data_IF_278786372746
#
_entry.id   IF_278786372746
#
_cell.length_a   1.000
_cell.length_b   1.000
_cell.length_c   1.000
_cell.angle_alpha   90.00
_cell.angle_beta   90.00
_cell.angle_gamma   90.00
#
_symmetry.space_group_name_H-M   'P 1'
#
loop_
_entity.id
_entity.type
_entity.pdbx_description
1 polymer ?
#
# COMPACT_ATOMS: atom_id res chain seq x y z
N UNK A 1 8.18 60.78 20.21
CA UNK A 1 8.28 59.21 20.82
C UNK A 1 7.48 58.76 19.90
N UNK A 2 7.95 57.86 18.97
CA UNK A 2 6.66 57.07 18.29
C UNK A 2 7.21 55.86 18.36
N UNK A 3 6.08 54.86 19.34
CA UNK A 3 6.14 53.59 19.87
C UNK A 3 5.78 52.65 18.53
N UNK A 4 6.64 52.41 17.84
CA UNK A 4 6.35 51.01 16.87
C UNK A 4 6.09 49.73 17.41
N UNK A 5 4.89 49.28 17.25
CA UNK A 5 4.29 47.99 18.22
C UNK A 5 4.45 46.68 16.77
N UNK A 6 5.75 46.28 17.35
CA UNK A 6 6.09 45.04 16.30
C UNK A 6 5.33 43.97 16.62
N UNK A 7 3.77 43.48 16.23
CA UNK A 7 2.84 42.49 16.42
C UNK A 7 3.81 41.08 15.51
N UNK A 8 4.44 40.31 16.73
CA UNK A 8 4.85 39.08 15.99
C UNK A 8 3.72 37.95 15.56
N UNK A 9 3.38 37.70 14.68
CA UNK A 9 2.39 36.76 14.22
C UNK A 9 2.63 35.62 14.35
N UNK A 10 2.61 35.42 15.82
CA UNK A 10 2.87 33.98 16.01
C UNK A 10 2.18 32.62 14.78
N UNK A 11 2.83 32.16 13.92
CA UNK A 11 2.24 30.89 13.02
C UNK A 11 2.43 30.20 13.63
N UNK A 12 1.77 29.31 14.32
CA UNK A 12 1.43 27.66 14.93
C UNK A 12 1.48 27.15 13.67
N UNK A 13 2.44 26.68 13.49
CA UNK A 13 2.39 25.45 12.23
C UNK A 13 2.25 24.15 12.56
N UNK A 14 0.66 24.03 12.32
CA UNK A 14 -0.30 22.74 13.34
C UNK A 14 0.42 21.81 12.32
N UNK A 15 1.22 20.95 12.69
CA UNK A 15 2.06 19.77 11.89
C UNK A 15 0.91 18.62 11.71
N UNK A 16 0.39 18.63 11.00
CA UNK A 16 -0.93 17.26 11.01
C UNK A 16 -0.12 16.13 10.73
N UNK A 17 0.01 15.08 12.19
CA UNK A 17 0.83 13.83 12.07
C UNK A 17 -0.29 12.98 10.27
N UNK A 18 0.70 13.79 9.48
CA UNK A 18 0.50 12.67 8.09
C UNK A 18 1.99 11.42 8.38
N UNK A 19 1.05 10.07 8.02
CA UNK A 19 2.21 9.11 8.37
C UNK A 19 3.02 9.44 7.71
N UNK A 20 4.31 9.04 7.74
CA UNK A 20 5.70 9.11 6.83
C UNK A 20 5.22 8.52 5.83
N UNK A 21 5.36 9.09 4.93
CA UNK A 21 5.16 7.98 3.26
C UNK A 21 6.33 7.01 3.36
N UNK A 22 5.98 6.09 2.10
CA UNK A 22 6.40 4.58 2.43
C UNK A 22 8.53 4.95 1.61
N UNK A 23 8.89 4.58 2.23
CA UNK A 23 10.33 4.89 1.67
C UNK A 23 10.84 4.78 -0.05
N UNK A 24 9.80 3.35 -0.17
CA UNK A 24 10.04 3.00 -2.04
C UNK A 24 8.67 2.79 -2.44
N UNK A 25 8.34 3.73 -2.99
CA UNK A 25 7.13 3.44 -4.27
C UNK A 25 7.85 2.54 -5.39
N UNK A 26 7.01 1.43 -6.08
CA UNK A 26 7.39 1.46 -7.47
C UNK A 26 6.45 1.41 -8.36
N UNK A 27 6.82 1.60 -9.79
CA UNK A 27 5.88 1.69 -10.10
C UNK A 27 5.52 0.52 -11.26
N UNK A 28 4.63 -0.03 -11.35
CA UNK A 28 4.43 -1.36 -12.90
C UNK A 28 3.48 -0.76 -13.70
N UNK A 29 3.41 -0.39 -15.12
CA UNK A 29 2.60 -0.17 -15.85
C UNK A 29 1.54 -1.02 -16.44
N UNK A 30 1.84 -2.45 -16.16
CA UNK A 30 1.39 -3.36 -17.04
C UNK A 30 1.66 -5.16 -16.06
N UNK A 31 0.35 -6.01 -16.09
CA UNK A 31 0.90 -7.16 -15.51
C UNK A 31 2.18 -7.91 -15.63
N UNK A 32 2.80 -7.65 -17.14
CA UNK A 32 4.18 -8.56 -17.15
C UNK A 32 5.20 -7.75 -15.91
N UNK A 33 5.25 -6.58 -15.85
CA UNK A 33 6.11 -5.71 -14.91
C UNK A 33 5.61 -6.33 -13.65
N UNK A 34 4.46 -6.14 -13.58
CA UNK A 34 3.95 -5.85 -12.07
C UNK A 34 4.58 -7.87 -11.72
N UNK A 35 4.30 -9.20 -12.52
CA UNK A 35 4.43 -10.13 -12.05
C UNK A 35 6.12 -10.00 -12.08
N UNK A 36 7.18 -9.35 -12.96
CA UNK A 36 7.71 -9.56 -12.36
C UNK A 36 8.90 -8.84 -10.82
N UNK A 37 8.11 -7.60 -10.72
CA UNK A 37 8.38 -7.15 -9.57
C UNK A 37 7.82 -8.29 -8.27
N UNK A 38 6.82 -9.23 -8.39
CA UNK A 38 6.49 -9.61 -7.25
C UNK A 38 6.73 -11.02 -7.48
N UNK A 39 7.23 -11.29 -8.19
CA UNK A 39 7.76 -13.22 -8.94
C UNK A 39 9.98 -12.91 -8.85
N UNK A 40 9.88 -12.16 -9.02
CA UNK A 40 11.54 -12.09 -10.07
C UNK A 40 12.71 -12.01 -9.09
N UNK A 41 12.73 -13.17 -8.13
CA UNK A 41 13.78 -13.58 -7.02
C UNK A 41 14.10 -12.65 -5.92
N UNK A 42 12.98 -11.44 -6.08
CA UNK A 42 13.87 -10.48 -4.83
C UNK A 42 12.96 -10.95 -3.29
N UNK A 43 13.61 -10.83 -2.38
CA UNK A 43 13.19 -11.18 -1.18
C UNK A 43 12.33 -10.27 -0.69
N UNK A 44 12.28 -9.24 -1.01
CA UNK A 44 11.56 -8.00 -0.81
C UNK A 44 9.77 -8.14 -0.54
N UNK A 45 9.64 -7.88 0.06
CA UNK A 45 7.72 -7.76 0.53
C UNK A 45 7.26 -6.41 -0.03
N UNK A 46 6.01 -6.59 -0.91
CA UNK A 46 5.08 -6.03 -1.55
C UNK A 46 3.97 -5.72 -0.52
N UNK A 47 3.49 -4.45 -0.85
CA UNK A 47 2.45 -3.99 -0.65
C UNK A 47 1.76 -3.44 -1.79
N UNK A 48 0.93 -3.94 -2.41
CA UNK A 48 0.05 -4.00 -3.80
C UNK A 48 -1.59 -3.21 -3.95
N UNK A 49 -1.58 -1.81 -3.65
CA UNK A 49 -2.85 -0.94 -3.82
C UNK A 49 -3.49 -1.25 -4.59
N UNK A 50 -4.64 -2.05 -5.26
CA UNK A 50 -5.58 -2.06 -6.13
C UNK A 50 -6.72 -1.09 -6.08
N UNK A 51 -6.86 -0.35 -6.78
CA UNK A 51 -8.09 0.75 -6.65
C UNK A 51 -8.68 0.63 -7.66
N UNK A 52 -9.97 1.38 -7.62
CA UNK A 52 -10.76 1.81 -8.58
C UNK A 52 -11.17 3.40 -8.91
N UNK A 53 -11.13 4.50 -9.77
CA UNK A 53 -11.34 5.53 -9.67
C UNK A 53 -12.59 6.02 -8.57
N UNK A 54 -12.59 6.97 -7.55
CA UNK A 54 -13.43 7.10 -7.22
C UNK A 54 -13.69 6.64 -5.56
N UNK A 55 -13.21 5.53 -5.31
CA UNK A 55 -12.85 4.76 -4.03
C UNK A 55 -12.30 5.08 -3.23
N UNK A 56 -11.82 4.54 -2.03
CA UNK A 56 -11.55 5.24 -1.00
C UNK A 56 -9.79 5.24 -0.75
N UNK A 57 -8.68 4.52 -1.97
CA UNK A 57 -7.36 4.02 -1.91
C UNK A 57 -6.27 4.90 -1.54
N UNK A 58 -6.54 6.40 -1.20
CA UNK A 58 -5.78 7.12 -0.89
C UNK A 58 -6.37 6.93 1.26
N UNK A 59 -7.25 6.95 1.53
CA UNK A 59 -7.63 6.64 3.37
C UNK A 59 -6.72 5.27 3.37
N UNK A 60 -7.05 3.83 2.60
CA UNK A 60 -6.06 3.32 2.79
C UNK A 60 -4.76 3.16 2.83
N UNK A 61 -4.23 3.94 1.73
CA UNK A 61 -2.81 4.34 1.79
C UNK A 61 -2.39 5.53 2.72
N UNK A 62 -3.12 6.02 3.11
CA UNK A 62 -2.39 6.80 3.87
C UNK A 62 -2.89 6.18 6.24
N UNK A 63 -3.49 5.26 6.11
CA UNK A 63 -3.65 4.20 6.95
C UNK A 63 -2.40 2.93 7.12
N UNK A 64 -1.88 2.82 6.03
CA UNK A 64 -0.88 2.17 5.58
C UNK A 64 0.59 2.85 5.73
N UNK A 65 0.71 4.13 5.41
CA UNK A 65 1.59 4.85 5.58
C UNK A 65 2.13 5.19 7.06
N UNK A 66 0.72 5.53 8.01
CA UNK A 66 1.00 5.59 9.49
C UNK A 66 1.43 4.44 10.37
N UNK A 67 0.85 3.28 9.35
CA UNK A 67 1.31 1.67 10.35
C UNK A 67 2.88 1.65 9.83
N UNK A 68 2.96 1.32 8.56
CA UNK A 68 3.58 0.61 8.33
C UNK A 68 5.46 1.75 7.52
N UNK A 69 4.33 3.00 6.71
CA UNK A 69 5.58 3.84 6.40
C UNK A 69 6.35 4.23 7.12
N UNK A 70 6.26 5.01 7.76
CA UNK A 70 7.08 6.03 8.76
C UNK A 70 7.59 5.03 9.81
N UNK A 71 7.23 3.45 9.80
CA UNK A 71 7.45 2.73 11.03
C UNK A 71 9.19 2.12 10.26
N UNK A 72 10.32 2.32 11.94
CA UNK A 72 11.76 1.81 10.94
C UNK A 72 11.77 0.31 11.09
N UNK A 73 10.98 -0.18 11.96
CA UNK A 73 10.57 -1.59 11.51
C UNK A 73 10.24 -2.39 10.60
N UNK A 74 9.93 -1.67 9.42
CA UNK A 74 9.16 -2.02 8.24
C UNK A 74 9.38 -0.93 7.26
N UNK A 75 9.35 0.54 7.30
CA UNK A 75 9.88 1.15 6.02
C UNK A 75 11.13 0.76 5.43
N UNK A 76 11.91 0.17 5.41
CA UNK A 76 12.94 -0.46 4.75
C UNK A 76 13.24 -1.74 4.05
N UNK A 77 11.84 -2.46 4.34
CA UNK A 77 11.56 -3.88 3.95
C UNK A 77 10.16 -4.16 2.93
N UNK A 78 9.69 -2.59 3.25
CA UNK A 78 8.33 -2.97 2.10
C UNK A 78 8.96 -1.69 1.38
N UNK A 79 7.92 -2.62 -0.17
CA UNK A 79 7.78 -1.64 -1.40
C UNK A 79 6.43 -1.63 -1.57
N UNK A 80 5.87 -0.21 -1.94
CA UNK A 80 4.82 -0.52 -2.07
C UNK A 80 4.37 0.46 -3.34
N UNK A 81 3.12 -0.40 -3.98
CA UNK A 81 2.89 -0.16 -5.51
C UNK A 81 1.01 0.10 -5.01
N UNK A 82 0.97 0.90 -6.17
CA UNK A 82 -0.55 1.48 -6.36
C UNK A 82 -0.84 0.99 -8.09
N UNK A 83 -2.03 0.41 -8.20
CA UNK A 83 -2.25 -0.13 -9.19
C UNK A 83 -3.94 0.32 -9.66
N UNK A 84 -4.27 0.90 -10.96
CA UNK A 84 -5.37 1.09 -11.19
C UNK A 84 -5.82 -0.24 -11.70
N UNK A 85 -7.02 -0.78 -11.23
CA UNK A 85 -7.62 -1.69 -11.82
C UNK A 85 -8.62 -1.23 -12.80
N UNK A 86 -9.22 0.02 -12.96
CA UNK A 86 -9.77 0.71 -14.03
C UNK A 86 -9.42 -0.03 -14.95
N UNK A 87 -7.86 -0.23 -15.56
CA UNK A 87 -7.04 -0.36 -16.73
C UNK A 87 -7.36 -2.09 -16.61
N UNK A 88 -8.61 -2.41 -16.99
CA UNK A 88 -8.82 -3.94 -16.68
C UNK A 88 -7.71 -4.29 -17.73
N UNK A 89 -7.70 -3.89 -18.81
CA UNK A 89 -6.68 -4.68 -19.89
C UNK A 89 -4.56 -4.67 -19.77
N UNK A 90 -4.84 -3.47 -19.06
CA UNK A 90 -2.89 -3.65 -18.84
C UNK A 90 -2.82 -4.69 -17.92
N UNK A 91 -3.52 -4.52 -17.00
CA UNK A 91 -3.10 -5.93 -15.62
C UNK A 91 -4.06 -6.99 -15.49
N UNK A 92 -5.21 -7.17 -16.67
CA UNK A 92 -5.92 -8.22 -17.26
C UNK A 92 -5.57 -9.75 -16.38
N UNK A 93 -4.28 -10.22 -16.35
CA UNK A 93 -3.34 -11.21 -16.20
C UNK A 93 -3.40 -11.24 -14.34
N UNK A 94 -2.71 -10.40 -14.30
CA UNK A 94 -2.89 -10.28 -12.24
C UNK A 94 -4.04 -10.27 -11.68
N UNK A 95 -4.76 -8.99 -12.28
CA UNK A 95 -6.68 -9.19 -11.56
C UNK A 95 -6.95 -10.68 -11.75
N UNK A 96 -6.77 -11.06 -12.63
CA UNK A 96 -7.32 -12.24 -12.35
C UNK A 96 -6.86 -13.46 -11.50
N UNK A 97 -5.43 -13.77 -11.72
CA UNK A 97 -4.57 -14.60 -10.79
C UNK A 97 -4.96 -13.93 -9.19
N UNK A 98 -4.91 -12.89 -8.49
CA UNK A 98 -5.40 -12.60 -7.55
C UNK A 98 -6.73 -12.34 -7.01
N UNK A 99 -7.84 -12.45 -8.65
CA UNK A 99 -9.21 -13.37 -8.22
C UNK A 99 -9.97 -11.85 -7.89
N UNK A 100 -9.81 -10.58 -8.62
CA UNK A 100 -10.44 -9.52 -8.77
C UNK A 100 -10.73 -8.93 -9.75
N UNK A 101 -10.26 -9.42 -10.91
CA UNK A 101 -10.72 -8.92 -12.33
C UNK A 101 -12.13 -8.79 -12.39
N UNK A 102 -12.87 -9.81 -12.03
CA UNK A 102 -14.65 -9.13 -12.30
C UNK A 102 -15.28 -8.62 -11.17
N UNK A 103 -14.34 -8.12 -9.81
CA UNK A 103 -15.28 -7.87 -8.79
C UNK A 103 -15.69 -6.58 -9.19
N UNK A 104 -17.07 -6.29 -8.50
CA UNK A 104 -17.77 -5.23 -8.83
C UNK A 104 -16.92 -3.89 -8.39
N UNK A 105 -17.00 -2.43 -8.62
CA UNK A 105 -16.15 -1.39 -8.57
C UNK A 105 -16.33 -1.07 -7.04
N UNK A 106 -17.59 -1.05 -6.30
CA UNK A 106 -18.39 -0.96 -4.95
C UNK A 106 -17.05 -1.56 -3.81
N UNK A 107 -16.84 -3.14 -4.75
CA UNK A 107 -15.97 -3.43 -3.72
C UNK A 107 -14.06 -3.45 -3.74
N UNK A 108 -13.75 -2.18 -4.09
CA UNK A 108 -12.05 -1.70 -4.33
C UNK A 108 -12.32 -0.99 -2.82
N UNK A 109 -11.30 -0.23 -2.55
CA UNK A 109 -9.78 -1.09 -2.45
C UNK A 109 -9.60 -2.49 -2.21
N UNK A 110 -8.61 -3.27 -3.09
CA UNK A 110 -8.00 -4.51 -2.57
C UNK A 110 -6.73 -3.96 -1.96
N UNK A 111 -5.93 -4.55 -1.30
CA UNK A 111 -4.78 -4.85 -1.24
C UNK A 111 -4.25 -6.47 -0.87
N UNK A 112 -2.91 -6.22 -1.85
CA UNK A 112 -2.26 -7.55 -2.17
C UNK A 112 -0.90 -7.27 -0.84
N UNK A 113 -0.74 -8.20 -0.10
CA UNK A 113 0.45 -8.43 0.74
C UNK A 113 1.42 -9.56 -0.25
N UNK A 114 2.29 -9.50 -0.75
CA UNK A 114 3.41 -10.34 -1.74
C UNK A 114 5.03 -10.56 -1.30
N UNK A 115 5.17 -11.75 -1.31
CA UNK A 115 6.22 -11.67 -1.04
C UNK A 115 7.31 -13.02 -2.02
N UNK A 116 7.97 -13.40 -2.78
CA UNK A 116 8.44 -14.35 -3.58
C UNK A 116 7.21 -15.06 -4.69
N UNK A 117 6.19 -14.23 -5.10
CA UNK A 117 5.10 -15.12 -5.45
C UNK A 117 3.77 -15.32 -4.85
N UNK A 118 4.26 -15.75 -3.63
CA UNK A 118 3.44 -15.76 -2.65
C UNK A 118 2.33 -14.65 -2.38
N UNK A 119 1.04 -14.35 -1.83
CA UNK A 119 0.61 -13.24 -1.25
C UNK A 119 -0.87 -13.75 -0.66
N UNK A 120 -1.54 -12.97 0.08
CA UNK A 120 -2.51 -12.40 0.64
C UNK A 120 -3.38 -11.18 0.32
N UNK A 121 -4.47 -11.00 -0.01
CA UNK A 121 -5.55 -10.37 -0.15
C UNK A 121 -6.25 -9.86 0.94
N UNK A 122 -5.73 -8.32 1.17
CA UNK A 122 -6.83 -7.92 2.26
C UNK A 122 -8.44 -6.70 1.10
N UNK A 123 -9.08 -7.18 2.09
CA UNK A 123 -10.09 -5.82 1.58
C UNK A 123 -11.34 -6.01 3.00
N UNK A 124 -12.15 -4.65 2.72
CA UNK A 124 -13.17 -3.91 3.88
C UNK A 124 -12.48 -2.75 4.60
N UNK A 125 -13.32 -2.95 5.66
CA UNK A 125 -12.86 -1.71 6.91
C UNK A 125 -11.39 -1.96 7.14
N UNK A 126 -11.19 -2.90 7.82
CA UNK A 126 -10.04 -2.92 8.66
C UNK A 126 -8.61 -3.61 7.33
N UNK A 127 -8.56 -3.21 7.18
CA UNK A 127 -7.19 -3.41 5.54
C UNK A 127 -5.83 -3.19 6.05
N UNK A 128 -5.60 -1.90 6.88
CA UNK A 128 -4.21 -1.98 7.68
C UNK A 128 -4.10 -2.62 8.38
N UNK A 129 -5.20 -3.27 9.30
CA UNK A 129 -4.75 -3.95 10.39
C UNK A 129 -4.16 -5.36 10.24
N UNK A 130 -5.25 -6.19 9.13
CA UNK A 130 -4.50 -6.99 8.68
C UNK A 130 -3.52 -7.18 7.56
N UNK A 131 -3.20 -6.06 6.88
CA UNK A 131 -1.96 -5.74 6.38
C UNK A 131 -0.55 -5.70 7.05
N UNK A 132 -0.87 -4.92 8.54
CA UNK A 132 0.43 -5.01 9.92
C UNK A 132 0.87 -6.02 9.99
N UNK A 133 -0.46 -7.07 10.95
CA UNK A 133 -0.02 -8.44 11.07
C UNK A 133 0.26 -9.17 9.93
N UNK A 134 -0.08 -9.08 8.67
CA UNK A 134 0.32 -9.85 7.77
C UNK A 134 2.07 -9.66 7.81
N UNK A 135 2.29 -8.39 7.88
CA UNK A 135 3.72 -7.77 7.18
C UNK A 135 4.66 -8.44 8.61
N UNK A 136 4.20 -8.41 9.79
CA UNK A 136 4.65 -9.04 10.85
C UNK A 136 4.97 -10.07 10.95
N UNK A 137 4.22 -10.82 10.45
CA UNK A 137 4.10 -12.42 10.33
C UNK A 137 5.23 -13.21 9.45
N UNK A 138 5.17 -12.11 8.33
CA UNK A 138 6.22 -12.82 7.12
C UNK A 138 7.40 -12.07 7.51
N UNK A 139 7.80 -11.00 8.31
CA UNK A 139 9.10 -10.33 8.88
C UNK A 139 10.04 -11.44 10.51
N UNK A 140 9.03 -11.46 11.11
CA UNK A 140 8.86 -12.44 11.89
C UNK A 140 9.39 -13.90 11.78
N UNK A 141 9.02 -14.56 10.21
CA UNK A 141 9.55 -15.68 9.61
C UNK A 141 7.97 -17.11 10.27
N UNK A 142 7.11 -16.16 11.15
CA UNK A 142 5.58 -16.92 11.15
C UNK A 142 4.71 -17.17 9.81
N UNK A 143 4.89 -18.63 9.63
CA UNK A 143 4.54 -19.27 8.52
C UNK A 143 2.87 -19.15 9.06
N UNK A 144 2.17 -18.89 7.97
CA UNK A 144 0.76 -18.89 7.37
C UNK A 144 0.03 -19.52 6.06
N UNK A 145 -0.87 -20.49 6.51
CA UNK A 145 -1.13 -21.52 5.35
C UNK A 145 -1.92 -21.08 4.65
N UNK A 146 -2.38 -20.00 4.32
CA UNK A 146 -3.21 -19.21 3.68
C UNK A 146 -3.20 -18.38 2.28
N UNK A 147 -1.97 -18.60 1.82
CA UNK A 147 -1.25 -18.27 0.64
C UNK A 147 -2.20 -18.21 -0.68
N UNK A 148 -2.20 -17.34 -1.62
CA UNK A 148 -2.99 -17.40 -2.83
C UNK A 148 -1.31 -16.99 -3.63
N UNK A 149 -0.85 -18.22 -4.87
CA UNK A 149 0.25 -18.32 -5.55
C UNK A 149 -0.40 -17.67 -7.35
N UNK A 150 0.44 -16.57 -7.41
CA UNK A 150 0.11 -15.82 -9.01
C UNK A 150 1.02 -15.75 -9.94
#
# INVERSE_FOLDING_TARGET
MKFILISIVMISLLVVAFGAPFSKVVTANNSKELKKELEGGNDNLYIVNFYMPGDKHEDVKKDLEEKIGGNSRYKDLVNYIEINAARTYQYKDVLTDVGIYNKASNQYPYVLVSKKGDGYLFRGKDIGEGVLGKITNVIEGRVDYSSIRY
#
